data_IF_962722727725
#
_entry.id   IF_962722727725
#
_cell.length_a   1.000
_cell.length_b   1.000
_cell.length_c   1.000
_cell.angle_alpha   90.00
_cell.angle_beta   90.00
_cell.angle_gamma   90.00
#
_symmetry.space_group_name_H-M   'P 1'
#
loop_
_entity.id
_entity.type
_entity.pdbx_description
1 polymer ?
#
# COMPACT_ATOMS: atom_id res chain seq x y z
N UNK A 1 -1.78 26.63 -17.63
CA UNK A 1 -1.90 25.47 -18.01
C UNK A 1 -1.82 24.93 -16.45
N UNK A 2 -3.21 24.78 -15.68
CA UNK A 2 -3.39 24.41 -14.43
C UNK A 2 -4.13 22.99 -14.03
N UNK A 3 -2.71 22.43 -13.28
CA UNK A 3 -3.21 20.60 -13.53
C UNK A 3 -4.34 20.55 -12.58
N UNK A 4 -5.21 20.04 -12.90
CA UNK A 4 -5.94 19.14 -12.16
C UNK A 4 -6.26 18.12 -11.50
N UNK A 5 -6.63 18.26 -9.87
CA UNK A 5 -6.51 16.80 -9.33
C UNK A 5 -7.46 15.77 -9.52
N UNK A 6 -6.58 14.57 -10.26
CA UNK A 6 -7.75 13.51 -10.30
C UNK A 6 -8.29 12.73 -9.56
N UNK A 7 -9.74 12.92 -9.60
CA UNK A 7 -10.79 12.14 -8.56
C UNK A 7 -10.50 10.59 -9.08
N UNK A 8 -10.07 9.70 -7.61
CA UNK A 8 -9.56 8.21 -8.18
C UNK A 8 -8.32 7.65 -7.97
N UNK A 9 -7.30 8.48 -8.14
CA UNK A 9 -5.51 8.03 -7.92
C UNK A 9 -5.20 7.71 -6.78
N UNK A 10 -4.77 6.84 -6.57
CA UNK A 10 -3.76 6.23 -5.17
C UNK A 10 -2.92 7.78 -4.61
N UNK A 11 -3.51 7.97 -3.47
CA UNK A 11 -3.63 9.36 -2.26
C UNK A 11 -2.48 8.71 -1.45
N UNK A 12 -2.60 7.44 -1.05
CA UNK A 12 -2.17 6.60 0.34
C UNK A 12 -1.48 5.30 -0.39
N UNK A 13 0.17 5.24 0.14
CA UNK A 13 0.49 3.66 0.10
C UNK A 13 0.70 3.08 1.59
N UNK A 14 0.47 1.96 1.77
CA UNK A 14 0.96 0.97 2.95
C UNK A 14 2.27 0.24 2.36
N UNK A 15 3.19 0.66 3.43
CA UNK A 15 4.44 0.14 3.07
C UNK A 15 4.34 -0.99 4.44
N UNK A 16 4.78 -2.52 3.89
CA UNK A 16 4.61 -3.52 5.04
C UNK A 16 5.96 -4.42 4.85
N UNK A 17 7.08 -4.10 5.61
CA UNK A 17 8.14 -4.68 6.20
C UNK A 17 7.75 -6.59 6.19
N UNK A 18 8.38 -7.49 5.37
CA UNK A 18 8.05 -8.70 5.34
C UNK A 18 9.40 -10.11 5.77
N UNK A 19 10.56 -8.93 6.27
CA UNK A 19 11.64 -9.72 7.25
C UNK A 19 10.79 -10.61 7.68
N UNK A 20 9.86 -10.36 8.63
CA UNK A 20 9.68 -12.04 9.61
C UNK A 20 9.33 -13.01 8.89
N UNK A 21 8.92 -12.79 7.57
CA UNK A 21 8.33 -14.02 6.36
C UNK A 21 9.59 -14.60 5.56
N UNK A 22 10.11 -13.38 5.02
CA UNK A 22 11.13 -13.62 4.30
C UNK A 22 12.85 -13.71 4.59
N UNK A 23 13.36 -13.48 5.86
CA UNK A 23 13.93 -13.26 6.10
C UNK A 23 14.80 -12.52 5.93
N UNK A 24 14.40 -11.53 4.90
CA UNK A 24 15.36 -10.40 4.57
C UNK A 24 15.03 -9.18 4.55
N UNK A 25 15.75 -8.41 5.25
CA UNK A 25 15.70 -7.08 5.79
C UNK A 25 15.01 -5.82 4.84
N UNK A 26 15.84 -6.41 3.59
CA UNK A 26 14.89 -5.04 3.05
C UNK A 26 13.72 -5.33 1.87
N UNK A 27 13.55 -6.19 2.12
CA UNK A 27 11.99 -6.60 1.42
C UNK A 27 10.67 -5.80 2.34
N UNK A 28 9.96 -5.45 0.78
CA UNK A 28 8.67 -4.67 2.18
C UNK A 28 7.67 -4.87 0.57
N UNK A 29 6.40 -5.04 1.39
CA UNK A 29 5.22 -5.01 0.04
C UNK A 29 4.85 -3.30 0.47
N UNK A 30 4.61 -2.96 -0.95
CA UNK A 30 4.19 -1.49 -1.05
C UNK A 30 2.51 -1.66 -1.62
N UNK A 31 1.56 -1.16 -1.41
CA UNK A 31 0.11 -1.36 -1.88
C UNK A 31 -0.33 -0.05 -1.71
N UNK A 32 -1.51 0.45 -2.80
CA UNK A 32 -1.57 1.72 -3.46
C UNK A 32 -3.26 1.75 -3.26
N UNK A 33 -3.57 2.93 -2.45
CA UNK A 33 -5.17 3.34 -2.70
C UNK A 33 -5.19 4.45 -2.67
N UNK A 34 -6.81 4.86 -3.27
CA UNK A 34 -7.26 6.38 -2.89
C UNK A 34 -7.43 6.47 -1.64
N UNK A 35 -7.46 5.99 -0.76
CA UNK A 35 -8.10 5.98 0.84
C UNK A 35 -6.95 5.13 1.71
N UNK A 36 -6.50 5.28 2.92
CA UNK A 36 -5.56 4.80 3.81
C UNK A 36 -6.42 3.38 3.72
N UNK A 37 -7.58 3.27 4.33
CA UNK A 37 -8.12 2.26 4.61
C UNK A 37 -7.94 1.03 3.46
N UNK A 38 -8.41 1.44 1.95
CA UNK A 38 -8.27 1.16 0.93
C UNK A 38 -6.73 0.48 0.59
N UNK A 39 -5.45 1.37 0.95
CA UNK A 39 -4.02 0.73 0.59
C UNK A 39 -3.99 -0.39 1.40
N UNK A 40 -4.50 -0.69 2.65
CA UNK A 40 -3.94 -1.28 3.82
C UNK A 40 -4.89 -2.66 3.65
N UNK A 41 -6.44 -2.53 3.16
CA UNK A 41 -7.04 -3.71 2.68
C UNK A 41 -6.67 -4.42 1.22
N UNK A 42 -5.65 -3.70 0.30
CA UNK A 42 -4.83 -4.19 -0.78
C UNK A 42 -3.80 -5.02 -0.17
N UNK A 43 -3.07 -4.39 1.20
CA UNK A 43 -1.96 -5.19 1.56
C UNK A 43 -2.39 -6.32 2.49
N UNK A 44 -3.54 -6.48 3.13
CA UNK A 44 -4.05 -7.45 3.71
C UNK A 44 -4.47 -9.15 2.83
N UNK A 45 -4.85 -8.26 1.68
CA UNK A 45 -5.23 -9.11 0.59
C UNK A 45 -3.84 -9.89 -0.06
N UNK A 46 -2.89 -9.23 -0.21
CA UNK A 46 -1.28 -9.62 -0.80
C UNK A 46 -0.64 -10.19 0.04
N UNK A 47 -0.65 -9.96 1.38
CA UNK A 47 0.01 -11.06 2.44
C UNK A 47 -0.69 -12.47 2.46
N UNK A 48 -2.12 -12.49 2.35
CA UNK A 48 -2.94 -13.90 2.71
C UNK A 48 -2.67 -14.32 0.97
N UNK A 49 -2.75 -13.73 -0.12
CA UNK A 49 -2.87 -14.66 -1.49
C UNK A 49 -1.30 -14.77 -1.66
N UNK A 50 -0.40 -13.98 -1.42
CA UNK A 50 1.18 -14.37 -2.36
C UNK A 50 1.65 -14.91 -1.03
N UNK A 51 1.99 -14.67 0.03
CA UNK A 51 3.09 -15.05 1.26
C UNK A 51 1.90 -15.99 2.04
N UNK A 52 0.35 -16.34 1.77
CA UNK A 52 -0.22 -17.26 2.28
C UNK A 52 -0.39 -17.29 4.11
N UNK A 53 -0.10 -16.36 4.14
CA UNK A 53 -0.09 -15.63 5.71
C UNK A 53 -1.60 -15.85 6.13
N UNK A 54 -1.50 -16.47 7.83
CA UNK A 54 -2.94 -16.46 8.79
C UNK A 54 -2.94 -15.23 9.45
N UNK A 55 -4.17 -15.10 9.83
CA UNK A 55 -4.94 -13.78 9.93
C UNK A 55 -4.04 -13.08 11.18
N UNK A 56 -3.55 -13.82 12.45
CA UNK A 56 -2.19 -13.25 13.31
C UNK A 56 -1.02 -12.84 12.51
N UNK A 57 -0.81 -13.77 11.45
CA UNK A 57 0.63 -13.02 10.74
C UNK A 57 0.58 -11.43 10.11
N UNK A 58 -0.93 -11.86 9.24
CA UNK A 58 -1.04 -10.29 8.78
C UNK A 58 -1.47 -9.68 10.18
N UNK A 59 -2.33 -9.40 11.25
CA UNK A 59 -2.98 -8.57 11.80
C UNK A 59 -0.94 -8.22 12.66
N UNK A 60 0.34 -9.07 12.93
CA UNK A 60 1.39 -8.49 13.39
C UNK A 60 1.98 -7.50 12.60
N UNK A 61 1.99 -7.99 11.04
CA UNK A 61 2.79 -7.40 9.74
C UNK A 61 1.85 -6.07 9.52
N UNK A 62 0.53 -6.19 9.54
CA UNK A 62 0.02 -4.31 9.81
C UNK A 62 0.56 -3.88 10.71
N UNK A 63 0.23 -4.13 11.89
CA UNK A 63 0.67 -3.42 13.21
C UNK A 63 1.79 -2.81 12.90
N UNK A 64 2.86 -3.28 12.08
CA UNK A 64 4.48 -2.51 11.75
C UNK A 64 4.14 -1.81 10.52
N UNK A 65 3.25 -2.22 9.90
CA UNK A 65 2.75 -1.59 8.40
C UNK A 65 2.72 0.06 8.48
N UNK A 66 3.71 1.02 7.94
CA UNK A 66 3.26 2.11 7.41
C UNK A 66 2.64 2.54 6.38
N UNK A 67 1.76 3.85 7.05
CA UNK A 67 0.96 4.72 5.45
C UNK A 67 1.55 5.65 5.30
N UNK A 68 1.74 6.14 4.51
CA UNK A 68 2.12 7.37 4.07
C UNK A 68 1.58 7.94 3.08
N UNK A 69 1.25 8.92 2.81
CA UNK A 69 0.25 9.93 1.65
C UNK A 69 1.46 10.62 0.31
N UNK A 70 0.92 10.19 -0.73
CA UNK A 70 1.59 10.73 -1.56
C UNK A 70 1.34 11.57 -2.33
N UNK A 71 2.20 12.37 -2.97
CA UNK A 71 2.02 13.56 -3.39
C UNK A 71 1.39 12.69 -5.09
N UNK A 72 0.21 13.81 -5.30
CA UNK A 72 -0.87 13.57 -6.11
C UNK A 72 -0.15 13.63 -7.43
N UNK A 73 -0.49 12.60 -8.18
CA UNK A 73 -0.11 12.71 -9.55
C UNK A 73 -0.63 13.92 -10.62
N UNK A 74 0.84 14.34 -11.20
CA UNK A 74 0.13 15.78 -11.96
C UNK A 74 0.61 14.96 -13.07
N UNK A 75 -0.97 14.45 -13.83
CA UNK A 75 -1.23 14.09 -14.87
C UNK A 75 -2.15 14.98 -15.99
N UNK A 76 -1.35 15.00 -17.17
CA UNK A 76 -1.53 15.81 -18.36
C UNK A 76 -3.39 15.79 -18.32
N UNK A 77 -4.22 16.38 -18.44
CA UNK A 77 -5.15 16.29 -19.64
C UNK A 77 -5.30 15.49 -20.68
N UNK A 78 -6.37 14.49 -20.81
CA UNK A 78 -6.79 13.46 -21.86
C UNK A 78 -7.92 14.12 -22.36
N UNK A 79 -7.23 14.68 -23.42
CA UNK A 79 -8.28 15.93 -24.56
C UNK A 79 -9.42 14.91 -25.52
#
# INVERSE_FOLDING_TARGET
>A
MVQQIRQNEPRYICIIPIEKITGNLDEEIMTFGVSASEAKNQGEQLLTSTYGCDGSQVLELMQQARIEQIAQWCAPESH
#
